data_IF_760967363693
#
_entry.id   IF_760967363693
#
_cell.length_a   1.000
_cell.length_b   1.000
_cell.length_c   1.000
_cell.angle_alpha   90.00
_cell.angle_beta   90.00
_cell.angle_gamma   90.00
#
_symmetry.space_group_name_H-M   'P 1'
#
loop_
_entity.id
_entity.type
_entity.pdbx_description
1 polymer ?
#
# COMPACT_ATOMS: atom_id res chain seq x y z
N UNK A 1 7.70 5.47 16.41
CA UNK A 1 8.58 5.53 17.86
C UNK A 1 9.48 6.69 17.69
N UNK A 2 10.20 7.26 18.83
CA UNK A 2 11.20 8.19 18.49
C UNK A 2 12.73 6.93 18.46
N UNK A 3 12.71 6.49 18.74
CA UNK A 3 13.98 5.26 19.15
C UNK A 3 14.92 3.93 17.99
N UNK A 4 13.81 3.80 17.19
CA UNK A 4 14.35 3.22 16.19
C UNK A 4 13.01 2.78 14.75
N UNK A 5 12.43 3.66 14.92
CA UNK A 5 11.48 3.53 13.90
C UNK A 5 10.73 1.90 13.70
N UNK A 6 10.99 1.54 14.49
CA UNK A 6 10.15 0.03 14.18
C UNK A 6 8.37 0.33 14.24
N UNK A 7 7.78 1.00 14.47
CA UNK A 7 6.10 1.21 14.63
C UNK A 7 6.10 0.98 12.97
N UNK A 8 6.50 1.18 11.97
CA UNK A 8 6.16 1.33 10.40
C UNK A 8 5.87 -0.47 10.28
N UNK A 9 7.51 -1.08 10.61
CA UNK A 9 7.35 -2.38 10.51
C UNK A 9 5.89 -3.64 11.25
N UNK A 10 5.82 -2.60 12.36
CA UNK A 10 5.13 -3.52 13.35
C UNK A 10 3.96 -3.36 12.62
N UNK A 11 3.46 -2.39 12.44
CA UNK A 11 2.14 -2.07 11.78
C UNK A 11 1.49 -2.52 10.50
N UNK A 12 2.50 -2.92 9.90
CA UNK A 12 2.96 -3.29 8.26
C UNK A 12 2.69 -4.89 8.82
N UNK A 13 3.56 -5.12 9.32
CA UNK A 13 3.90 -7.03 9.95
C UNK A 13 3.06 -7.80 10.82
N UNK A 14 2.64 -7.21 11.47
CA UNK A 14 0.99 -7.65 12.02
C UNK A 14 -0.08 -7.51 12.00
N UNK A 15 -0.33 -6.70 10.68
CA UNK A 15 -1.53 -7.18 9.64
C UNK A 15 -1.71 -8.70 8.77
N UNK A 16 -0.35 -8.30 8.23
CA UNK A 16 0.23 -9.60 7.63
C UNK A 16 0.16 -10.69 8.03
N UNK A 17 0.91 -10.92 9.64
CA UNK A 17 1.05 -11.95 10.28
C UNK A 17 -0.36 -12.45 10.62
N UNK A 18 -1.16 -11.90 11.22
CA UNK A 18 -2.86 -11.89 11.68
C UNK A 18 -3.46 -12.81 10.41
N UNK A 19 -3.13 -12.08 9.18
CA UNK A 19 -3.68 -12.84 7.62
C UNK A 19 -3.37 -14.34 7.75
N UNK A 20 -1.83 -14.33 8.30
CA UNK A 20 -1.35 -15.74 8.00
C UNK A 20 -1.45 -16.63 8.95
N UNK A 21 -2.55 -16.31 10.14
CA UNK A 21 -3.01 -17.25 11.18
C UNK A 21 -4.67 -17.16 10.77
N UNK A 22 -5.61 -16.06 10.12
CA UNK A 22 -6.74 -16.01 10.19
C UNK A 22 -6.99 -17.25 8.73
N UNK A 23 -6.24 -16.79 7.54
CA UNK A 23 -6.84 -17.44 6.40
C UNK A 23 -5.80 -18.68 5.68
N UNK A 24 -4.37 -18.88 6.81
CA UNK A 24 -3.33 -20.32 6.91
C UNK A 24 -2.43 -20.12 5.58
N UNK A 25 -1.34 -20.83 6.18
CA UNK A 25 0.01 -20.54 5.27
C UNK A 25 0.24 -21.23 3.73
N UNK A 26 -0.97 -22.02 3.17
CA UNK A 26 -1.35 -21.96 2.02
C UNK A 26 -1.75 -20.43 1.26
N UNK A 27 -2.69 -19.77 1.83
CA UNK A 27 -3.17 -18.84 1.40
C UNK A 27 -2.14 -17.31 1.45
N UNK A 28 -1.47 -17.16 2.45
CA UNK A 28 -0.61 -16.24 2.38
C UNK A 28 1.18 -16.84 1.49
N UNK A 29 1.20 -18.41 1.17
CA UNK A 29 2.02 -18.89 0.46
C UNK A 29 1.50 -18.66 -1.35
N UNK A 30 0.50 -18.66 -1.58
CA UNK A 30 -0.26 -18.27 -2.72
C UNK A 30 -0.19 -16.56 -2.97
N UNK A 31 -0.25 -15.71 -1.81
CA UNK A 31 0.15 -14.10 -1.96
C UNK A 31 1.79 -13.58 -2.45
N UNK A 32 2.51 -14.52 -1.57
CA UNK A 32 3.83 -14.92 -1.33
C UNK A 32 4.75 -15.19 -3.34
N UNK A 33 3.90 -16.32 -4.11
CA UNK A 33 4.34 -15.98 -5.70
C UNK A 33 4.18 -14.51 -6.07
N UNK A 34 3.59 -13.66 -5.58
CA UNK A 34 3.26 -12.49 -6.29
C UNK A 34 4.44 -11.34 -5.80
N UNK A 35 4.87 -11.01 -4.21
CA UNK A 35 5.11 -10.75 -4.10
C UNK A 35 6.50 -11.15 -2.85
N UNK A 36 7.65 -11.22 -3.81
CA UNK A 36 8.99 -11.53 -3.52
C UNK A 36 10.02 -11.43 -1.69
N UNK A 37 8.94 -10.44 -1.20
CA UNK A 37 9.26 -9.52 -0.03
C UNK A 37 8.77 -10.38 1.04
N UNK A 38 7.28 -10.83 0.74
CA UNK A 38 6.69 -11.55 1.65
C UNK A 38 7.18 -12.81 1.37
N UNK A 39 7.61 -13.57 0.45
CA UNK A 39 8.09 -15.08 0.80
C UNK A 39 9.31 -14.86 1.19
N UNK A 40 9.94 -13.83 1.36
CA UNK A 40 10.94 -13.94 2.80
C UNK A 40 10.84 -14.17 3.72
N UNK A 41 9.83 -13.64 4.42
CA UNK A 41 8.88 -13.20 5.68
C UNK A 41 8.00 -15.02 5.76
N UNK A 42 7.98 -15.77 5.36
CA UNK A 42 6.72 -16.72 5.27
C UNK A 42 7.11 -17.83 6.49
N UNK A 43 8.43 -18.16 6.31
CA UNK A 43 8.98 -19.25 7.15
C UNK A 43 8.84 -19.08 8.58
N UNK A 44 9.88 -17.40 8.53
CA UNK A 44 9.69 -16.47 10.06
C UNK A 44 8.53 -16.26 10.57
N UNK A 45 7.34 -15.91 9.86
CA UNK A 45 5.89 -15.60 10.37
C UNK A 45 5.54 -17.34 10.67
N UNK A 46 5.19 -18.40 10.13
CA UNK A 46 4.84 -19.70 10.60
C UNK A 46 5.86 -19.91 11.82
N UNK A 47 7.16 -19.52 11.86
CA UNK A 47 7.53 -20.18 13.15
C UNK A 47 7.32 -19.48 14.23
N UNK A 48 6.35 -18.39 13.89
CA UNK A 48 6.16 -17.21 15.26
C UNK A 48 4.80 -17.37 15.71
N UNK A 49 3.80 -18.64 14.75
CA UNK A 49 2.75 -19.28 15.36
C UNK A 49 3.11 -19.81 16.63
N UNK A 50 4.29 -20.32 16.59
CA UNK A 50 4.30 -21.38 17.91
C UNK A 50 5.39 -20.38 19.32
N UNK A 51 6.11 -19.25 18.37
CA UNK A 51 6.59 -18.34 19.70
C UNK A 51 6.66 -16.85 18.83
N UNK A 52 5.58 -16.11 19.40
CA UNK A 52 5.31 -14.85 19.45
C UNK A 52 7.05 -13.97 19.25
N UNK A 53 7.97 -14.17 20.15
CA UNK A 53 8.90 -13.60 20.04
C UNK A 53 9.53 -13.66 18.85
N UNK A 54 9.65 -14.28 17.76
CA UNK A 54 10.18 -14.45 16.66
C UNK A 54 9.77 -13.84 15.44
N UNK A 55 8.55 -13.33 16.27
CA UNK A 55 7.72 -11.81 14.94
C UNK A 55 8.93 -10.56 15.53
N UNK A 56 9.38 -10.68 16.39
CA UNK A 56 10.08 -9.48 16.79
C UNK A 56 11.88 -9.55 15.73
N UNK A 57 12.27 -11.13 15.87
CA UNK A 57 13.26 -11.26 15.06
C UNK A 57 13.15 -11.02 13.72
N UNK A 58 12.22 -11.74 13.27
CA UNK A 58 11.76 -11.41 11.79
C UNK A 58 11.94 -10.02 11.28
N UNK A 59 10.85 -9.31 11.97
CA UNK A 59 10.41 -7.85 12.12
C UNK A 59 12.20 -6.96 11.90
N UNK A 60 12.73 -7.56 12.74
CA UNK A 60 14.17 -7.23 13.01
C UNK A 60 15.08 -7.45 12.07
N UNK A 61 15.08 -9.04 11.53
CA UNK A 61 15.64 -9.17 9.96
C UNK A 61 15.40 -8.62 8.80
N UNK A 62 14.31 -8.22 8.50
CA UNK A 62 13.49 -7.73 7.53
C UNK A 62 14.02 -6.16 7.29
N UNK A 63 13.94 -5.17 8.53
CA UNK A 63 14.79 -4.32 8.99
C UNK A 63 16.49 -3.95 8.69
N UNK A 64 17.19 -4.98 8.72
CA UNK A 64 18.53 -5.01 8.58
C UNK A 64 18.30 -5.37 6.87
N UNK A 65 17.79 -6.25 6.29
CA UNK A 65 18.27 -6.28 5.32
C UNK A 65 17.54 -4.92 4.16
N UNK A 66 16.33 -4.21 4.16
CA UNK A 66 16.59 -3.26 3.85
C UNK A 66 17.03 -2.02 3.78
N UNK A 67 17.60 -1.67 5.42
CA UNK A 67 18.29 -0.77 5.60
C UNK A 67 20.07 -0.97 4.88
N UNK A 68 19.83 -2.49 4.73
CA UNK A 68 21.12 -2.28 4.36
C UNK A 68 21.23 -1.99 2.51
N UNK A 69 20.50 -1.77 2.13
CA UNK A 69 19.86 -2.03 0.97
C UNK A 69 19.71 -0.33 0.02
N UNK A 70 18.75 0.10 1.27
CA UNK A 70 18.24 1.39 0.92
C UNK A 70 18.41 2.07 2.71
N UNK A 71 19.25 2.36 3.10
CA UNK A 71 19.75 3.13 4.21
C UNK A 71 19.22 4.29 4.34
N UNK A 72 18.64 5.45 3.29
CA UNK A 72 18.38 6.48 3.24
C UNK A 72 16.87 6.54 3.43
N UNK A 73 16.05 5.19 2.61
CA UNK A 73 15.20 4.94 2.81
C UNK A 73 14.45 4.07 3.83
N UNK A 74 15.22 3.48 4.49
CA UNK A 74 14.63 2.98 5.39
C UNK A 74 15.92 2.82 6.69
N UNK A 75 15.50 4.07 7.02
CA UNK A 75 16.79 4.03 8.37
C UNK A 75 16.34 3.66 9.55
N UNK A 76 17.62 3.10 10.20
CA UNK A 76 17.40 1.63 10.96
C UNK A 76 17.55 2.98 13.09
N UNK A 77 18.38 4.34 12.50
CA UNK A 77 18.43 4.89 13.92
C UNK A 77 18.43 6.40 13.16
N UNK A 78 18.64 7.56 14.12
CA UNK A 78 18.50 8.74 13.13
C UNK A 78 17.54 9.74 13.39
N UNK A 79 17.41 10.89 12.69
CA UNK A 79 16.45 11.93 12.90
C UNK A 79 15.77 11.49 11.61
N UNK A 80 15.91 10.68 10.40
CA UNK A 80 15.01 10.34 9.45
C UNK A 80 14.31 9.44 10.15
N UNK A 81 12.90 9.96 9.62
CA UNK A 81 12.08 8.55 10.00
C UNK A 81 11.30 7.29 9.01
N UNK A 82 11.18 6.48 9.34
CA UNK A 82 10.75 5.74 8.29
C UNK A 82 9.57 5.38 8.06
N UNK A 83 8.92 5.56 6.40
CA UNK A 83 8.03 5.82 6.20
C UNK A 83 7.24 5.01 5.97
N UNK A 84 5.91 4.10 6.06
CA UNK A 84 5.25 3.37 6.07
C UNK A 84 5.00 2.83 4.57
N UNK A 85 5.04 3.77 3.81
CA UNK A 85 4.33 3.83 2.76
C UNK A 85 5.33 3.31 2.02
N UNK A 86 6.75 3.32 2.47
CA UNK A 86 8.01 2.99 2.11
C UNK A 86 8.52 1.48 2.08
N UNK A 87 7.70 0.86 3.34
CA UNK A 87 7.55 -0.81 3.80
C UNK A 87 6.56 -1.25 3.34
N UNK A 88 5.20 -0.75 3.05
CA UNK A 88 4.46 -1.56 2.73
C UNK A 88 4.62 -1.33 1.02
N UNK A 89 5.24 -0.45 0.32
CA UNK A 89 5.27 -1.02 -1.25
C UNK A 89 6.38 -1.92 -1.46
N UNK A 90 7.39 -1.77 -0.31
CA UNK A 90 8.40 -2.75 -1.03
C UNK A 90 8.03 -4.10 -0.32
N UNK A 91 6.87 -4.42 0.40
CA UNK A 91 6.30 -5.67 0.96
C UNK A 91 5.52 -6.14 -0.43
N UNK A 92 5.14 -5.08 -1.30
CA UNK A 92 4.20 -5.82 -2.05
C UNK A 92 4.62 -5.20 -3.92
N UNK A 93 5.83 -5.37 -3.57
CA UNK A 93 6.45 -5.33 -5.11
C UNK A 93 6.52 -6.17 -5.60
N UNK A 94 5.63 -6.81 -6.84
CA UNK A 94 5.63 -7.87 -7.37
C UNK A 94 6.96 -7.74 -8.71
N UNK A 95 7.12 -9.39 -9.18
CA UNK A 95 8.53 -8.77 -10.01
C UNK A 95 7.76 -8.82 -11.54
N UNK A 96 6.34 -8.76 -11.59
CA UNK A 96 5.82 -8.39 -12.73
C UNK A 96 4.88 -7.31 -12.83
N UNK A 97 4.52 -5.85 -13.43
CA UNK A 97 3.88 -5.25 -13.28
C UNK A 97 2.44 -5.83 -13.43
N UNK A 98 1.18 -5.14 -12.97
CA UNK A 98 -0.01 -5.45 -12.71
C UNK A 98 -0.69 -4.92 -14.39
N UNK A 99 0.28 -3.49 -15.07
CA UNK A 99 -0.70 -3.04 -15.82
C UNK A 99 0.25 -1.68 -16.62
N UNK A 100 -0.14 -1.39 -16.84
CA UNK A 100 0.69 -0.25 -18.36
C UNK A 100 -0.27 1.21 -18.08
N UNK A 101 0.90 2.08 -18.40
CA UNK A 101 -0.32 3.74 -18.75
C UNK A 101 0.61 4.33 -20.42
N UNK A 102 -0.56 4.60 -20.55
CA UNK A 102 -0.79 4.86 -21.67
C UNK A 102 -0.52 6.74 -22.13
N UNK A 103 0.30 7.40 -22.33
CA UNK A 103 0.38 8.72 -23.01
C UNK A 103 -0.30 9.34 -23.99
N UNK A 104 -0.99 10.40 -24.31
CA UNK A 104 -1.28 10.58 -25.30
C UNK A 104 -1.19 12.04 -25.61
N UNK A 105 -0.60 12.50 -26.63
CA UNK A 105 -0.38 14.30 -26.50
C UNK A 105 -1.68 14.64 -27.51
N UNK A 106 -2.75 15.35 -26.71
CA UNK A 106 -3.87 15.84 -27.47
C UNK A 106 -4.04 17.05 -29.16
N UNK A 107 -2.42 17.25 -28.82
CA UNK A 107 -2.27 18.13 -29.90
C UNK A 107 -2.01 17.81 -31.07
N UNK A 108 -1.00 16.47 -31.15
CA UNK A 108 -0.17 15.83 -31.97
C UNK A 108 -0.41 14.12 -32.19
N UNK A 109 -0.67 13.81 -31.02
CA UNK A 109 -1.74 12.54 -31.64
C UNK A 109 -0.57 11.50 -31.64
N UNK A 110 0.75 11.91 -30.79
CA UNK A 110 1.98 11.54 -30.20
C UNK A 110 1.38 10.55 -28.77
N UNK A 111 1.51 9.46 -29.24
CA UNK A 111 1.54 8.44 -27.81
C UNK A 111 3.20 7.56 -27.43
N UNK A 112 3.15 7.22 -26.08
CA UNK A 112 3.90 6.74 -25.90
C UNK A 112 3.44 5.60 -24.25
N UNK A 113 4.14 4.69 -24.66
CA UNK A 113 3.32 3.33 -23.89
C UNK A 113 4.61 3.85 -22.62
N UNK A 114 3.95 3.70 -21.26
CA UNK A 114 4.84 3.47 -20.05
C UNK A 114 4.94 2.01 -19.10
N UNK A 115 5.43 1.32 -19.15
CA UNK A 115 5.91 0.43 -18.39
C UNK A 115 6.17 0.73 -17.32
N UNK A 116 5.14 1.36 -16.58
CA UNK A 116 5.65 2.38 -15.64
C UNK A 116 6.09 1.68 -14.23
N UNK A 117 6.79 1.77 -13.72
CA UNK A 117 7.66 1.28 -12.61
C UNK A 117 6.68 0.88 -11.50
N UNK A 118 5.96 1.96 -11.18
CA UNK A 118 4.75 1.85 -10.19
C UNK A 118 3.62 1.12 -10.00
N UNK A 119 3.09 0.33 -10.87
CA UNK A 119 2.48 -1.11 -11.35
C UNK A 119 3.13 -1.51 -11.14
N UNK A 120 4.34 -1.69 -10.77
CA UNK A 120 4.95 -3.12 -10.19
C UNK A 120 4.82 -3.50 -8.77
N UNK A 121 4.26 -2.31 -7.83
CA UNK A 121 4.05 -2.68 -6.19
C UNK A 121 2.47 -2.23 -6.70
N UNK A 122 1.97 -3.20 -5.80
CA UNK A 122 0.54 -3.04 -5.55
C UNK A 122 -0.02 -2.11 -4.07
N UNK A 123 0.66 -1.01 -4.30
CA UNK A 123 0.52 0.66 -3.12
C UNK A 123 -0.16 1.15 -3.99
N UNK A 124 -1.22 2.18 -3.81
CA UNK A 124 -1.66 3.02 -4.59
C UNK A 124 -1.76 4.21 -3.53
N UNK A 125 -1.77 5.29 -3.98
CA UNK A 125 -1.65 6.62 -3.02
C UNK A 125 -3.09 7.63 -4.06
N UNK A 126 -3.00 7.92 -2.99
CA UNK A 126 -4.11 9.61 -3.23
C UNK A 126 -3.70 10.60 -2.28
N UNK A 127 -2.89 11.01 -3.04
CA UNK A 127 -2.06 12.42 -2.86
C UNK A 127 -3.11 13.63 -3.07
N UNK A 128 -2.74 15.12 -2.45
CA UNK A 128 -3.38 16.41 -2.19
C UNK A 128 -4.10 16.43 -3.48
N UNK A 129 -3.08 16.20 -4.58
CA UNK A 129 -3.37 17.29 -6.02
C UNK A 129 -4.25 16.07 -6.34
N UNK A 130 -5.10 14.85 -6.27
CA UNK A 130 -6.02 14.34 -6.72
C UNK A 130 -7.32 14.72 -6.08
N UNK A 131 -7.00 15.04 -5.27
CA UNK A 131 -8.81 15.92 -3.94
C UNK A 131 -9.15 17.48 -4.94
N UNK A 132 -8.18 17.83 -5.95
CA UNK A 132 -8.42 18.91 -6.48
C UNK A 132 -9.07 18.97 -7.87
N UNK A 133 -8.83 17.72 -8.21
CA UNK A 133 -9.48 17.55 -9.82
C UNK A 133 -11.24 17.22 -9.59
N UNK A 134 -11.55 17.37 -8.27
CA UNK A 134 -13.34 16.51 -8.17
C UNK A 134 -14.12 17.67 -7.95
N UNK A 135 -14.76 18.33 -9.06
CA UNK A 135 -15.59 19.63 -8.69
C UNK A 135 -17.28 18.92 -9.16
N UNK A 136 -17.93 19.15 -8.45
CA UNK A 136 -17.93 19.48 -7.25
C UNK A 136 -17.67 18.63 -5.99
N UNK A 137 -16.80 19.06 -5.48
CA UNK A 137 -15.89 18.34 -4.39
C UNK A 137 -16.92 17.27 -3.44
N UNK A 138 -16.78 15.72 -3.62
CA UNK A 138 -18.02 15.09 -2.77
C UNK A 138 -18.04 15.30 -1.29
N UNK A 139 -18.38 15.67 -0.14
CA UNK A 139 -18.32 15.71 0.79
C UNK A 139 -18.06 14.18 1.64
N UNK A 140 -18.10 12.83 0.80
CA UNK A 140 -17.98 12.01 1.43
C UNK A 140 -17.48 11.29 0.02
N UNK A 141 -16.13 10.16 0.00
CA UNK A 141 -15.65 9.14 -0.49
C UNK A 141 -15.66 7.70 -0.29
N UNK A 142 -16.15 6.89 -1.03
CA UNK A 142 -15.39 5.35 -0.85
C UNK A 142 -13.94 5.29 -0.90
N UNK A 143 -13.45 4.17 -0.24
CA UNK A 143 -12.65 3.49 -1.00
C UNK A 143 -12.80 2.93 -2.18
N UNK A 144 -13.22 2.65 -2.82
CA UNK A 144 -13.79 2.83 -4.54
C UNK A 144 -13.17 4.31 -5.40
N UNK A 145 -13.76 4.71 -4.82
CA UNK A 145 -13.76 6.19 -5.48
C UNK A 145 -12.78 6.84 -5.55
N UNK A 146 -11.82 6.83 -4.26
CA UNK A 146 -10.17 6.85 -3.98
C UNK A 146 -9.61 6.19 -4.94
N UNK A 147 -10.10 4.55 -5.31
CA UNK A 147 -9.12 4.13 -6.23
C UNK A 147 -9.07 5.17 -8.04
N UNK A 148 -10.53 4.82 -7.79
CA UNK A 148 -10.90 6.14 -9.16
C UNK A 148 -9.94 6.97 -9.40
N UNK A 149 -9.68 7.34 -8.22
CA UNK A 149 -9.01 9.16 -8.46
C UNK A 149 -7.51 8.47 -9.02
N UNK A 150 -7.05 7.65 -8.18
CA UNK A 150 -5.32 7.29 -8.21
C UNK A 150 -5.53 6.90 -10.14
N UNK A 151 -6.58 6.29 -10.55
CA UNK A 151 -6.38 5.92 -12.03
C UNK A 151 -6.89 6.16 -13.04
N UNK A 152 -8.29 7.51 -13.02
CA UNK A 152 -8.53 8.13 -13.85
C UNK A 152 -7.90 9.69 -13.62
N UNK A 153 -6.33 9.68 -13.02
CA UNK A 153 -5.70 10.84 -13.02
C UNK A 153 -5.11 11.24 -14.38
N UNK A 154 -5.61 12.14 -14.83
CA UNK A 154 -5.20 12.13 -16.46
C UNK A 154 -3.78 13.14 -16.82
N UNK A 155 -2.81 13.63 -15.88
CA UNK A 155 -2.02 14.32 -16.09
C UNK A 155 -0.62 13.26 -16.50
N UNK A 156 0.04 13.47 -17.78
CA UNK A 156 1.38 13.23 -17.77
C UNK A 156 2.05 14.34 -18.04
N UNK A 157 3.67 13.70 -18.16
CA UNK A 157 5.05 14.57 -19.01
C UNK A 157 4.51 15.49 -20.17
N UNK A 158 5.05 16.50 -19.98
CA UNK A 158 5.29 17.62 -21.55
C UNK A 158 5.77 16.23 -22.59
N UNK A 159 4.96 16.79 -23.91
CA UNK A 159 5.05 16.00 -24.84
C UNK A 159 6.58 16.05 -25.62
N UNK A 160 6.86 14.87 -25.81
CA UNK A 160 8.38 15.01 -26.54
C UNK A 160 8.59 15.33 -27.97
N UNK A 161 7.32 15.91 -28.92
CA UNK A 161 7.19 16.37 -29.81
C UNK A 161 6.61 17.73 -30.10
N UNK A 162 5.84 18.31 -29.42
CA UNK A 162 5.47 19.78 -29.21
C UNK A 162 5.03 20.61 -27.88
N UNK A 163 5.89 19.68 -26.84
CA UNK A 163 5.59 20.55 -25.27
C UNK A 163 4.77 20.64 -25.04
N UNK A 164 3.29 19.83 -25.29
CA UNK A 164 1.95 20.42 -24.79
C UNK A 164 1.95 19.14 -23.70
N UNK A 165 1.16 19.37 -22.53
CA UNK A 165 0.80 18.43 -21.71
C UNK A 165 0.31 17.38 -22.65
N UNK A 166 0.58 15.96 -21.94
CA UNK A 166 -0.08 14.22 -22.32
C UNK A 166 -1.23 14.46 -21.38
N UNK A 167 -2.06 13.61 -21.85
CA UNK A 167 -3.03 12.92 -20.72
C UNK A 167 -2.64 11.43 -20.71
N UNK A 168 -2.77 10.73 -19.48
CA UNK A 168 -2.23 9.85 -18.98
C UNK A 168 -3.52 8.58 -19.00
N UNK A 169 -3.39 7.51 -19.49
CA UNK A 169 -4.66 6.02 -18.84
C UNK A 169 -3.70 5.39 -18.48
N UNK A 170 -4.49 4.95 -17.76
CA UNK A 170 -3.52 3.72 -16.76
C UNK A 170 -4.56 2.52 -16.54
N UNK A 171 -4.66 1.59 -17.20
CA UNK A 171 -5.22 0.09 -17.40
C UNK A 171 -4.46 -0.86 -16.33
N UNK A 172 -4.82 -1.34 -15.76
CA UNK A 172 -4.94 -2.48 -14.86
C UNK A 172 -5.09 -3.92 -15.78
N UNK A 173 -4.25 -4.97 -16.02
CA UNK A 173 -4.10 -6.00 -17.12
C UNK A 173 -4.82 -6.97 -16.24
N UNK A 174 -3.93 -7.04 -14.81
CA UNK A 174 -4.58 -8.24 -14.24
C UNK A 174 -4.25 -7.32 -12.47
N UNK A 175 -5.50 -7.80 -12.06
CA UNK A 175 -5.72 -6.70 -10.49
C UNK A 175 -4.87 -7.73 -9.62
N UNK A 176 -4.23 -7.00 -8.46
CA UNK A 176 -2.67 -8.07 -7.50
C UNK A 176 -3.87 -8.61 -6.76
N UNK A 177 -3.32 -9.40 -6.03
CA UNK A 177 -4.18 -10.61 -5.46
C UNK A 177 -4.30 -9.57 -3.73
N UNK A 178 -3.33 -8.73 -3.80
CA UNK A 178 -3.68 -8.14 -2.56
C UNK A 178 -3.10 -6.34 -2.72
N UNK A 179 -3.74 -5.33 -2.45
CA UNK A 179 -3.30 -3.93 -2.44
C UNK A 179 -3.07 -3.52 -1.24
N UNK A 180 -2.74 -2.13 -1.12
CA UNK A 180 -2.67 -1.13 0.15
C UNK A 180 -3.13 0.16 -0.66
N UNK A 181 -3.79 1.15 0.29
CA UNK A 181 -4.41 1.90 -0.68
C UNK A 181 -3.90 2.95 0.70
N UNK A 182 -2.86 3.91 0.32
CA UNK A 182 -2.70 5.37 0.96
C UNK A 182 -3.68 6.65 0.51
N UNK A 183 -4.08 7.11 1.41
CA UNK A 183 -5.08 8.43 1.39
C UNK A 183 -4.17 9.16 2.20
N UNK A 184 -3.47 10.31 1.47
CA UNK A 184 -3.27 11.09 1.93
C UNK A 184 -3.86 13.00 1.99
N UNK A 185 -4.57 13.07 2.85
CA UNK A 185 -5.32 14.56 3.00
C UNK A 185 -4.52 15.34 3.18
N UNK A 186 -5.46 16.43 2.27
CA UNK A 186 -4.77 17.68 1.95
C UNK A 186 -5.71 18.73 3.28
N UNK A 187 -3.91 19.36 3.54
CA UNK A 187 -3.86 19.96 4.89
C UNK A 187 -5.08 21.02 5.39
N UNK A 188 -6.31 21.48 4.21
CA UNK A 188 -6.88 22.78 3.54
C UNK A 188 -8.27 22.04 4.52
N UNK A 189 -9.13 23.32 4.72
CA UNK A 189 -10.85 23.11 5.15
C UNK A 189 -11.64 22.55 3.81
N UNK A 190 -12.75 22.01 4.04
CA UNK A 190 -13.12 21.74 3.37
C UNK A 190 -13.13 19.73 2.93
N UNK A 191 -12.13 19.14 3.24
CA UNK A 191 -12.11 17.86 2.95
C UNK A 191 -13.40 16.51 3.12
N UNK A 192 -13.80 15.66 2.38
CA UNK A 192 -14.46 14.85 2.24
C UNK A 192 -14.06 13.91 3.26
N UNK A 193 -14.76 13.57 4.02
CA UNK A 193 -14.47 12.25 4.88
C UNK A 193 -14.63 10.93 3.89
N UNK A 194 -13.77 10.46 4.72
CA UNK A 194 -13.11 9.14 3.98
C UNK A 194 -14.41 7.65 4.25
N UNK A 195 -15.27 7.00 3.76
CA UNK A 195 -15.94 6.16 4.18
C UNK A 195 -15.24 5.04 3.82
N UNK A 196 -14.76 3.92 4.98
CA UNK A 196 -13.82 2.76 4.78
C UNK A 196 -15.12 1.94 4.47
N UNK A 197 -14.92 1.33 3.02
CA UNK A 197 -15.67 0.06 2.95
C UNK A 197 -15.43 -1.34 3.37
N UNK A 198 -15.84 -2.04 3.96
CA UNK A 198 -15.50 -3.40 3.81
C UNK A 198 -15.03 -4.26 2.74
N UNK A 199 -15.82 -3.69 1.65
CA UNK A 199 -15.38 -4.36 0.38
C UNK A 199 -15.35 -2.90 -0.84
N UNK A 200 -14.20 -3.58 -2.04
CA UNK A 200 -14.06 -2.60 -2.51
C UNK A 200 -13.37 -3.53 -3.66
N UNK A 201 -14.39 -3.01 -5.44
CA UNK A 201 -13.61 -3.27 -6.27
C UNK A 201 -12.90 -2.05 -7.23
N UNK A 202 -11.66 -3.59 -7.93
CA UNK A 202 -10.70 -2.56 -8.89
C UNK A 202 -11.27 -3.70 -10.11
N UNK A 203 -11.30 -2.35 -11.49
CA UNK A 203 -11.38 -3.01 -12.60
C UNK A 203 -10.24 -3.06 -13.17
N UNK A 204 -10.20 -4.52 -13.89
CA UNK A 204 -9.06 -4.77 -14.78
C UNK A 204 -8.93 -5.28 -15.80
N UNK A 205 -8.36 -5.37 -17.07
CA UNK A 205 -9.18 -6.22 -17.94
C UNK A 205 -9.26 -7.55 -18.52
N UNK A 206 -8.55 -8.27 -17.03
CA UNK A 206 -9.25 -9.38 -16.94
C UNK A 206 -10.50 -9.31 -15.80
N UNK A 207 -11.14 -8.69 -15.91
CA UNK A 207 -12.47 -8.70 -14.92
C UNK A 207 -12.57 -7.79 -13.72
N UNK A 208 -13.47 -7.60 -13.13
CA UNK A 208 -13.83 -6.85 -12.10
C UNK A 208 -13.48 -7.43 -11.26
N UNK A 209 -12.42 -7.36 -10.07
CA UNK A 209 -12.47 -8.10 -8.56
C UNK A 209 -12.85 -7.35 -7.25
N UNK A 210 -13.70 -7.81 -6.64
CA UNK A 210 -13.48 -7.26 -5.24
C UNK A 210 -12.64 -8.26 -4.28
N UNK A 211 -12.45 -7.16 -3.74
CA UNK A 211 -11.19 -6.85 -2.56
C UNK A 211 -11.79 -6.84 -1.00
N UNK A 212 -11.76 -7.54 -0.34
CA UNK A 212 -12.15 -7.57 1.39
C UNK A 212 -11.32 -6.85 2.10
N UNK A 213 -11.51 -5.23 3.16
CA UNK A 213 -10.48 -5.33 3.99
C UNK A 213 -9.95 -5.91 5.01
N UNK A 214 -8.86 -6.03 5.08
CA UNK A 214 -8.22 -7.12 6.22
C UNK A 214 -7.41 -6.43 7.29
N UNK A 215 -7.14 -4.79 6.80
CA UNK A 215 -6.55 -3.82 7.73
C UNK A 215 -6.28 -2.73 7.42
N UNK A 216 -5.91 -1.66 8.64
CA UNK A 216 -6.14 -0.19 8.45
C UNK A 216 -4.54 -0.10 9.34
N UNK A 217 -3.81 0.80 8.62
CA UNK A 217 -2.96 1.82 9.52
C UNK A 217 -2.73 3.11 9.18
N UNK A 218 -3.07 3.08 10.87
CA UNK A 218 -3.26 5.08 11.30
C UNK A 218 -1.84 5.49 11.52
N UNK A 219 -1.41 6.62 10.69
CA UNK A 219 -0.44 7.25 11.07
C UNK A 219 -1.19 8.56 11.83
N UNK A 220 -0.36 8.64 13.05
CA UNK A 220 -0.64 10.19 13.94
C UNK A 220 1.37 10.46 14.66
N UNK A 221 1.33 11.93 14.02
CA UNK A 221 3.22 12.05 14.48
C UNK A 221 4.02 11.13 13.65
N UNK A 222 4.45 10.73 14.90
CA UNK A 222 5.83 9.76 14.58
C UNK A 222 5.65 8.23 14.99
N UNK A 223 4.33 7.90 14.63
CA UNK A 223 3.49 6.74 15.48
C UNK A 223 2.89 5.98 14.00
N UNK A 224 2.98 4.76 14.52
CA UNK A 224 2.02 4.56 13.56
C UNK A 224 1.24 3.10 14.38
N UNK A 225 0.06 3.24 14.16
CA UNK A 225 -1.29 1.55 14.72
C UNK A 225 -1.72 1.10 13.40
N UNK A 226 -1.97 -0.03 13.99
CA UNK A 226 -2.98 -1.16 12.78
C UNK A 226 -4.18 -1.76 13.58
N UNK A 227 -4.84 -1.82 12.65
CA UNK A 227 -6.06 -2.88 13.11
C UNK A 227 -5.89 -3.73 11.97
N UNK A 228 -6.51 -5.21 12.50
CA UNK A 228 -6.62 -5.95 11.47
C UNK A 228 -8.16 -6.68 11.86
N UNK A 229 -8.78 -6.96 10.49
CA UNK A 229 -10.15 -7.24 10.66
C UNK A 229 -10.07 -8.74 10.34
N UNK A 230 -10.44 -9.97 11.43
CA UNK A 230 -10.75 -11.06 11.00
C UNK A 230 -11.77 -11.68 10.00
N UNK A 231 -12.03 -13.21 9.74
CA UNK A 231 -12.70 -13.29 8.91
C UNK A 231 -14.34 -13.86 9.58
N UNK A 232 -14.04 -13.91 10.89
CA UNK A 232 -15.48 -13.49 11.53
C UNK A 232 -15.52 -12.89 11.72
N UNK A 233 -14.98 -11.17 11.58
CA UNK A 233 -15.39 -9.79 11.78
C UNK A 233 -15.23 -9.24 12.77
N UNK A 234 -14.49 -9.98 13.92
CA UNK A 234 -13.48 -9.38 14.77
C UNK A 234 -12.36 -8.66 14.63
N UNK A 235 -12.47 -7.36 15.17
CA UNK A 235 -11.28 -5.80 14.92
C UNK A 235 -10.38 -6.78 15.71
N UNK A 236 -9.34 -6.14 16.01
CA UNK A 236 -8.14 -6.44 16.96
C UNK A 236 -6.89 -5.26 16.11
N UNK A 237 -6.93 -4.61 17.54
CA UNK A 237 -6.29 -3.38 17.65
C UNK A 237 -4.63 -3.91 17.99
N UNK A 238 -3.59 -3.16 17.33
CA UNK A 238 -2.26 -3.00 18.00
C UNK A 238 -1.42 -1.64 17.63
N UNK A 239 -0.91 -1.21 18.96
CA UNK A 239 -0.63 0.01 19.41
C UNK A 239 1.36 -0.40 19.16
N UNK A 240 1.61 -0.28 17.95
CA UNK A 240 2.93 -0.61 17.95
C UNK A 240 4.08 0.20 19.36
N UNK A 241 3.37 0.74 20.55
CA UNK A 241 4.24 1.35 21.15
C UNK A 241 3.44 0.30 22.64
N UNK A 242 2.29 0.38 22.48
CA UNK A 242 1.49 0.29 24.00
C UNK A 242 1.68 -1.28 23.66
N UNK A 243 0.90 -1.47 22.80
CA UNK A 243 0.48 -3.37 22.99
C UNK A 243 1.47 -4.70 22.88
N UNK A 244 2.51 -3.90 22.60
CA UNK A 244 3.73 -4.84 22.58
C UNK A 244 3.59 -5.85 21.37
N UNK A 245 3.51 -7.09 21.82
CA UNK A 245 3.08 -8.36 20.70
C UNK A 245 1.66 -8.59 21.00
N UNK A 246 0.86 -8.27 21.52
CA UNK A 246 -0.36 -8.50 21.57
C UNK A 246 -1.28 -7.50 21.12
N UNK A 247 -2.20 -8.07 20.45
CA UNK A 247 -3.64 -7.08 19.76
C UNK A 247 -4.93 -7.11 20.38
N UNK A 248 -5.54 -5.62 20.70
CA UNK A 248 -6.57 -6.01 21.74
C UNK A 248 -7.67 -5.88 21.42
#
# INVERSE_FOLDING_TARGET
>A
DARNWSCAYDAALTVLWNMLQDYGSTHFQHLAMFYPALRCLQTGFEASISDLHLLEVVRDAMRDKLSSLHPQRFPRTGTMECAIFDVVSTLLTSSTPFGCSTYTCPHCSFTSLSHQEHLSSATFSVYPFHWDQSEPRPTVQTTTDCLRLVFNYANGPACRSCLHPMSSTTVIEHAPPMFALEIQRPDSAGQPSILLQNTCSLSAVSGDVLYSLIGIVYAGGRHFTSRYFARDHSAWYHDSAETGRSCI
#
